data_IF_039523759250
#
_entry.id   IF_039523759250
#
_cell.length_a   1.000
_cell.length_b   1.000
_cell.length_c   1.000
_cell.angle_alpha   90.00
_cell.angle_beta   90.00
_cell.angle_gamma   90.00
#
_symmetry.space_group_name_H-M   'P 1'
#
loop_
_entity.id
_entity.type
_entity.pdbx_description
1 polymer ?
2 polymer ?
3 non-polymer ?
4 water ?
#
# COMPACT_ATOMS: atom_id res chain seq x y z
N UNK A 6 10.50 -20.74 14.75
CA UNK A 6 11.48 -19.65 14.75
C UNK A 6 10.90 -18.37 14.11
N UNK A 7 10.99 -18.25 12.78
CA UNK A 7 10.63 -17.00 12.11
C UNK A 7 9.11 -16.84 12.09
N UNK A 8 8.66 -15.59 12.24
CA UNK A 8 7.24 -15.25 12.29
C UNK A 8 6.81 -14.48 11.04
N UNK A 9 5.73 -14.95 10.40
CA UNK A 9 5.16 -14.29 9.24
C UNK A 9 3.78 -13.75 9.58
N UNK A 10 3.55 -12.49 9.28
CA UNK A 10 2.24 -11.89 9.45
C UNK A 10 1.54 -11.86 8.09
N UNK A 11 0.33 -12.39 8.07
CA UNK A 11 -0.44 -12.52 6.84
C UNK A 11 -1.75 -11.77 7.04
N UNK A 12 -2.05 -10.85 6.14
CA UNK A 12 -3.33 -10.17 6.13
C UNK A 12 -4.24 -10.86 5.11
N UNK A 13 -5.51 -11.01 5.46
CA UNK A 13 -6.50 -11.52 4.53
C UNK A 13 -7.53 -10.41 4.32
N UNK A 14 -7.72 -10.03 3.05
CA UNK A 14 -8.58 -8.93 2.67
C UNK A 14 -9.60 -9.38 1.62
N UNK A 15 -10.74 -8.70 1.59
CA UNK A 15 -11.80 -8.98 0.64
C UNK A 15 -13.15 -8.57 1.20
N UNK A 16 -14.07 -8.24 0.29
CA UNK A 16 -15.41 -7.84 0.71
C UNK A 16 -16.00 -8.94 1.58
N UNK A 17 -16.80 -8.55 2.55
CA UNK A 17 -17.29 -9.56 3.47
C UNK A 17 -18.17 -10.54 2.70
N UNK A 18 -18.13 -11.81 3.09
CA UNK A 18 -18.87 -12.85 2.40
C UNK A 18 -18.14 -13.56 1.27
N UNK A 19 -16.90 -13.18 0.97
CA UNK A 19 -16.11 -13.92 -0.03
C UNK A 19 -15.53 -15.22 0.51
N UNK A 20 -15.47 -15.40 1.85
CA UNK A 20 -15.01 -16.64 2.44
C UNK A 20 -13.67 -16.51 3.15
N UNK A 21 -13.33 -15.30 3.59
CA UNK A 21 -12.07 -15.06 4.27
C UNK A 21 -11.93 -15.93 5.51
N UNK A 22 -12.89 -15.80 6.44
CA UNK A 22 -12.90 -16.61 7.65
C UNK A 22 -12.88 -18.10 7.31
N UNK A 23 -13.74 -18.52 6.38
CA UNK A 23 -13.80 -19.92 6.00
C UNK A 23 -12.49 -20.42 5.43
N UNK A 24 -11.79 -19.57 4.66
CA UNK A 24 -10.47 -19.97 4.16
C UNK A 24 -9.47 -20.10 5.30
N UNK A 25 -9.49 -19.18 6.26
CA UNK A 25 -8.64 -19.29 7.45
C UNK A 25 -8.84 -20.62 8.16
N UNK A 26 -10.09 -20.93 8.52
CA UNK A 26 -10.32 -22.16 9.28
C UNK A 26 -9.96 -23.38 8.48
N UNK A 27 -10.17 -23.33 7.16
CA UNK A 27 -9.80 -24.48 6.36
C UNK A 27 -8.28 -24.65 6.36
N UNK A 28 -7.55 -23.56 6.16
CA UNK A 28 -6.10 -23.70 6.20
C UNK A 28 -5.62 -24.20 7.56
N UNK A 29 -6.10 -23.57 8.62
CA UNK A 29 -5.49 -23.76 9.93
C UNK A 29 -6.07 -24.96 10.65
N UNK A 30 -7.39 -25.14 10.58
CA UNK A 30 -8.07 -26.16 11.37
C UNK A 30 -8.59 -27.29 10.52
N UNK A 31 -8.33 -27.29 9.21
CA UNK A 31 -8.85 -28.29 8.29
C UNK A 31 -10.37 -28.42 8.43
N UNK A 32 -11.07 -27.29 8.50
CA UNK A 32 -12.50 -27.38 8.74
C UNK A 32 -13.21 -26.23 8.04
N UNK A 33 -14.43 -26.49 7.60
CA UNK A 33 -15.27 -25.47 6.99
C UNK A 33 -16.24 -24.99 8.06
N UNK A 34 -15.88 -23.89 8.71
CA UNK A 34 -16.73 -23.25 9.69
C UNK A 34 -16.30 -21.80 9.81
N UNK A 35 -17.29 -20.91 9.86
CA UNK A 35 -17.06 -19.50 10.10
C UNK A 35 -17.70 -19.09 11.42
N UNK A 36 -17.46 -19.87 12.46
CA UNK A 36 -18.08 -19.60 13.74
C UNK A 36 -17.22 -18.61 14.53
N UNK A 37 -17.86 -17.94 15.49
CA UNK A 37 -17.18 -16.98 16.35
C UNK A 37 -16.55 -15.84 15.54
N UNK A 38 -17.21 -15.45 14.45
CA UNK A 38 -16.70 -14.45 13.51
C UNK A 38 -16.65 -13.03 14.11
N UNK A 39 -16.81 -12.85 15.43
CA UNK A 39 -16.63 -11.55 16.07
C UNK A 39 -15.61 -11.64 17.21
N UNK A 40 -14.83 -12.71 17.26
CA UNK A 40 -13.77 -12.92 18.23
C UNK A 40 -12.45 -13.31 17.59
N UNK A 41 -12.48 -14.11 16.51
CA UNK A 41 -11.28 -14.46 15.76
C UNK A 41 -11.23 -13.65 14.47
N UNK A 42 -12.38 -13.19 13.98
CA UNK A 42 -12.41 -12.19 12.95
C UNK A 42 -12.10 -10.82 13.53
N UNK A 43 -11.41 -10.00 12.72
CA UNK A 43 -10.65 -8.85 13.23
C UNK A 43 -9.66 -9.30 14.30
N UNK A 44 -9.11 -10.50 14.12
CA UNK A 44 -8.18 -11.06 15.08
C UNK A 44 -7.27 -12.06 14.40
N UNK A 45 -6.11 -12.25 15.01
CA UNK A 45 -5.11 -13.20 14.58
C UNK A 45 -5.72 -14.61 14.60
N UNK A 46 -4.94 -15.55 14.09
CA UNK A 46 -5.21 -16.97 14.17
C UNK A 46 -3.94 -17.61 13.66
N UNK A 47 -3.44 -18.67 14.29
CA UNK A 47 -2.05 -19.07 14.08
C UNK A 47 -1.89 -20.54 13.71
N UNK A 48 -0.81 -20.84 13.00
CA UNK A 48 -0.49 -22.17 12.50
C UNK A 48 1.03 -22.26 12.37
N UNK A 49 1.64 -23.22 13.05
CA UNK A 49 3.03 -23.55 12.78
C UNK A 49 3.09 -24.47 11.58
N UNK A 50 3.76 -24.01 10.55
CA UNK A 50 3.92 -24.77 9.32
C UNK A 50 5.40 -24.85 9.05
N UNK A 51 5.77 -25.75 8.16
CA UNK A 51 7.14 -25.84 7.69
C UNK A 51 7.22 -25.21 6.31
N UNK A 52 8.22 -24.36 6.10
CA UNK A 52 8.39 -23.59 4.87
C UNK A 52 9.85 -23.73 4.44
N UNK A 53 10.11 -24.59 3.46
CA UNK A 53 11.42 -24.74 2.85
C UNK A 53 12.53 -24.84 3.90
N UNK A 54 12.47 -25.94 4.65
CA UNK A 54 13.46 -26.24 5.69
C UNK A 54 13.60 -25.09 6.69
N UNK A 55 12.52 -24.34 6.88
CA UNK A 55 12.42 -23.32 7.92
C UNK A 55 11.10 -23.49 8.66
N UNK A 56 11.17 -23.53 9.98
CA UNK A 56 9.99 -23.70 10.83
C UNK A 56 9.39 -22.32 11.09
N UNK A 57 8.22 -22.07 10.52
CA UNK A 57 7.61 -20.76 10.53
C UNK A 57 6.40 -20.79 11.46
N UNK A 58 6.15 -19.69 12.13
CA UNK A 58 4.87 -19.45 12.79
C UNK A 58 4.18 -18.35 12.00
N UNK A 59 2.97 -18.65 11.54
CA UNK A 59 2.25 -17.78 10.61
C UNK A 59 1.03 -17.23 11.33
N UNK A 60 1.02 -15.90 11.50
CA UNK A 60 -0.16 -15.21 12.01
C UNK A 60 -1.04 -14.74 10.86
N UNK A 61 -2.30 -15.15 10.90
CA UNK A 61 -3.24 -14.93 9.83
C UNK A 61 -4.34 -14.03 10.37
N UNK A 62 -4.40 -12.80 9.87
CA UNK A 62 -5.30 -11.76 10.39
C UNK A 62 -6.50 -11.63 9.45
N UNK A 63 -7.69 -11.84 10.00
CA UNK A 63 -8.93 -11.67 9.25
C UNK A 63 -9.41 -10.23 9.35
N UNK A 64 -9.77 -9.65 8.21
CA UNK A 64 -10.27 -8.28 8.17
C UNK A 64 -11.78 -8.20 8.40
N UNK A 65 -12.44 -9.32 8.73
CA UNK A 65 -13.90 -9.37 8.82
C UNK A 65 -14.48 -8.27 9.70
N UNK A 66 -13.70 -7.70 10.62
CA UNK A 66 -14.15 -6.52 11.33
C UNK A 66 -14.47 -5.38 10.39
N UNK A 67 -13.53 -5.05 9.50
CA UNK A 67 -13.78 -4.33 8.24
C UNK A 67 -14.40 -2.96 8.49
N UNK A 68 -13.98 -2.30 9.57
CA UNK A 68 -14.48 -0.96 9.85
C UNK A 68 -13.98 0.02 8.80
N UNK A 69 -14.89 0.86 8.31
CA UNK A 69 -14.51 1.89 7.36
C UNK A 69 -13.33 2.72 7.86
N UNK A 70 -13.25 2.92 9.18
CA UNK A 70 -12.19 3.71 9.81
C UNK A 70 -10.80 3.36 9.29
N UNK A 71 -10.18 4.29 8.57
CA UNK A 71 -8.82 4.08 8.10
C UNK A 71 -7.84 3.92 9.26
N UNK A 72 -8.14 4.57 10.39
CA UNK A 72 -7.24 4.49 11.54
C UNK A 72 -6.99 3.03 11.95
N UNK A 73 -8.02 2.17 11.82
CA UNK A 73 -7.84 0.76 12.12
C UNK A 73 -6.80 0.12 11.20
N UNK A 74 -6.99 0.28 9.88
CA UNK A 74 -6.17 -0.42 8.91
C UNK A 74 -4.68 -0.14 9.02
N UNK A 75 -4.29 1.03 9.56
CA UNK A 75 -2.88 1.41 9.61
C UNK A 75 -2.11 0.51 10.57
N UNK A 76 -2.50 0.50 11.83
CA UNK A 76 -1.78 -0.32 12.79
C UNK A 76 -2.14 -1.79 12.66
N UNK A 77 -3.30 -2.08 12.08
CA UNK A 77 -3.70 -3.46 11.91
C UNK A 77 -2.87 -4.15 10.82
N UNK A 78 -2.68 -3.47 9.68
CA UNK A 78 -1.86 -3.96 8.59
C UNK A 78 -0.38 -3.78 8.87
N UNK A 79 -0.04 -3.04 9.92
CA UNK A 79 1.35 -2.63 10.15
C UNK A 79 2.27 -3.84 10.21
N UNK A 80 3.33 -3.80 9.42
CA UNK A 80 4.29 -4.89 9.43
C UNK A 80 3.80 -6.19 8.81
N UNK A 81 2.87 -6.12 7.86
CA UNK A 81 2.42 -7.33 7.19
C UNK A 81 3.52 -7.86 6.27
N UNK A 82 3.59 -9.18 6.17
CA UNK A 82 4.59 -9.83 5.32
C UNK A 82 3.99 -10.36 4.03
N UNK A 83 2.68 -10.60 4.00
CA UNK A 83 1.98 -11.01 2.80
C UNK A 83 0.56 -10.50 2.94
N UNK A 84 -0.10 -10.35 1.80
CA UNK A 84 -1.50 -9.93 1.79
C UNK A 84 -2.26 -10.81 0.80
N UNK A 85 -3.31 -11.43 1.28
CA UNK A 85 -4.09 -12.37 0.50
C UNK A 85 -5.39 -11.67 0.11
N UNK A 86 -5.60 -11.54 -1.19
CA UNK A 86 -6.79 -10.87 -1.71
C UNK A 86 -7.78 -11.95 -2.10
N UNK A 87 -9.01 -11.85 -1.61
CA UNK A 87 -10.01 -12.88 -1.83
C UNK A 87 -11.24 -12.26 -2.46
N UNK A 88 -11.80 -12.93 -3.47
CA UNK A 88 -13.10 -12.57 -4.03
C UNK A 88 -13.93 -13.83 -4.25
N UNK A 89 -15.22 -13.60 -4.45
CA UNK A 89 -16.14 -14.69 -4.73
C UNK A 89 -16.24 -14.86 -6.23
N UNK A 90 -15.82 -16.03 -6.73
CA UNK A 90 -15.92 -16.34 -8.15
C UNK A 90 -17.35 -16.15 -8.67
N UNK A 91 -18.36 -16.34 -7.82
CA UNK A 91 -19.74 -16.19 -8.26
C UNK A 91 -20.28 -14.78 -8.07
N UNK A 92 -19.51 -13.86 -7.49
CA UNK A 92 -19.97 -12.49 -7.25
C UNK A 92 -19.06 -11.48 -7.94
N UNK A 93 -19.43 -10.99 -9.12
CA UNK A 93 -18.49 -10.15 -9.88
C UNK A 93 -18.16 -8.84 -9.20
N UNK A 94 -19.05 -8.33 -8.35
CA UNK A 94 -18.75 -7.09 -7.64
C UNK A 94 -17.55 -7.26 -6.71
N UNK A 95 -17.31 -8.49 -6.20
CA UNK A 95 -16.19 -8.68 -5.28
C UNK A 95 -14.85 -8.77 -5.99
N UNK A 96 -14.85 -9.01 -7.30
CA UNK A 96 -13.61 -9.03 -8.07
C UNK A 96 -13.22 -7.61 -8.51
N UNK A 97 -14.21 -6.75 -8.74
CA UNK A 97 -13.91 -5.37 -9.15
C UNK A 97 -13.25 -4.59 -8.02
N UNK A 98 -13.57 -4.93 -6.76
CA UNK A 98 -13.02 -4.21 -5.62
C UNK A 98 -11.58 -4.57 -5.32
N UNK A 99 -11.01 -5.59 -5.97
CA UNK A 99 -9.65 -6.01 -5.61
C UNK A 99 -8.65 -4.88 -5.80
N UNK A 100 -8.89 -3.98 -6.77
CA UNK A 100 -8.01 -2.85 -6.97
C UNK A 100 -7.87 -2.01 -5.72
N UNK A 101 -9.01 -1.60 -5.15
CA UNK A 101 -8.91 -0.71 -4.01
C UNK A 101 -8.48 -1.45 -2.75
N UNK A 102 -8.82 -2.73 -2.61
CA UNK A 102 -8.26 -3.47 -1.47
C UNK A 102 -6.74 -3.49 -1.54
N UNK A 103 -6.18 -3.75 -2.71
CA UNK A 103 -4.74 -3.78 -2.84
C UNK A 103 -4.14 -2.41 -2.56
N UNK A 104 -4.74 -1.37 -3.15
CA UNK A 104 -4.23 -0.01 -2.94
C UNK A 104 -4.36 0.39 -1.47
N UNK A 105 -5.54 0.18 -0.87
CA UNK A 105 -5.73 0.55 0.53
C UNK A 105 -4.69 -0.13 1.42
N UNK A 106 -4.47 -1.42 1.20
CA UNK A 106 -3.44 -2.13 1.95
C UNK A 106 -2.08 -1.45 1.80
N UNK A 107 -1.70 -1.17 0.56
CA UNK A 107 -0.34 -0.68 0.30
C UNK A 107 -0.09 0.67 0.93
N UNK A 108 -1.06 1.57 0.88
CA UNK A 108 -0.81 2.90 1.45
C UNK A 108 -0.98 2.88 2.96
N UNK A 109 -1.75 1.94 3.51
CA UNK A 109 -1.86 1.86 4.96
C UNK A 109 -0.81 0.98 5.59
N UNK A 110 -0.54 -0.18 5.00
CA UNK A 110 0.56 -1.00 5.50
C UNK A 110 1.89 -0.32 5.26
N UNK A 111 1.98 0.46 4.18
CA UNK A 111 3.17 1.21 3.82
C UNK A 111 4.47 0.40 3.92
N UNK A 112 4.59 -0.69 3.15
CA UNK A 112 5.89 -1.38 3.07
C UNK A 112 6.89 -0.55 2.28
N UNK A 113 8.18 -0.84 2.49
CA UNK A 113 9.24 -0.06 1.85
C UNK A 113 9.33 -0.34 0.35
N UNK A 114 8.91 -1.51 -0.10
CA UNK A 114 8.99 -1.90 -1.50
C UNK A 114 7.61 -2.37 -1.97
N UNK A 115 6.75 -1.44 -2.37
CA UNK A 115 5.36 -1.84 -2.72
C UNK A 115 5.30 -2.65 -4.00
N UNK A 116 6.13 -2.33 -5.00
CA UNK A 116 6.02 -3.00 -6.30
C UNK A 116 6.39 -4.45 -6.22
N UNK A 117 7.12 -4.85 -5.19
CA UNK A 117 7.49 -6.23 -5.00
C UNK A 117 6.79 -6.88 -3.82
N UNK A 118 5.89 -6.15 -3.16
CA UNK A 118 5.26 -6.69 -1.96
C UNK A 118 4.44 -7.92 -2.34
N UNK A 119 4.59 -9.03 -1.64
CA UNK A 119 3.94 -10.28 -2.06
C UNK A 119 2.45 -10.28 -1.77
N UNK A 120 1.65 -10.28 -2.82
CA UNK A 120 0.23 -10.53 -2.78
C UNK A 120 -0.05 -11.90 -3.35
N UNK A 121 -1.16 -12.50 -2.89
CA UNK A 121 -1.77 -13.65 -3.54
C UNK A 121 -3.26 -13.37 -3.67
N UNK A 122 -3.86 -13.79 -4.79
CA UNK A 122 -5.27 -13.59 -5.08
C UNK A 122 -5.96 -14.96 -5.03
N UNK A 123 -7.03 -15.05 -4.27
CA UNK A 123 -7.82 -16.28 -4.17
C UNK A 123 -9.19 -16.02 -4.77
N UNK A 124 -9.51 -16.71 -5.86
CA UNK A 124 -10.87 -16.78 -6.36
C UNK A 124 -11.61 -17.91 -5.69
N UNK A 125 -12.31 -17.60 -4.60
CA UNK A 125 -12.90 -18.63 -3.75
C UNK A 125 -14.27 -19.07 -4.26
N UNK A 126 -14.80 -20.14 -3.65
CA UNK A 126 -16.13 -20.67 -3.91
C UNK A 126 -16.26 -21.23 -5.32
N UNK A 127 -15.23 -21.93 -5.79
CA UNK A 127 -15.28 -22.51 -7.13
C UNK A 127 -16.04 -23.82 -7.17
N UNK A 128 -16.60 -24.25 -6.04
CA UNK A 128 -17.43 -25.45 -6.00
C UNK A 128 -18.91 -25.15 -6.21
N UNK A 129 -19.24 -24.05 -6.88
CA UNK A 129 -20.62 -23.64 -7.08
C UNK A 129 -21.04 -23.82 -8.54
N UNK A 130 -22.22 -23.29 -8.85
CA UNK A 130 -22.70 -23.08 -10.21
C UNK A 130 -22.71 -21.58 -10.50
N UNK A 131 -22.80 -21.25 -11.79
CA UNK A 131 -22.83 -19.87 -12.24
C UNK A 131 -21.63 -19.09 -11.71
N UNK A 132 -20.42 -19.62 -11.94
CA UNK A 132 -19.22 -18.86 -11.67
C UNK A 132 -19.10 -17.72 -12.68
N UNK A 133 -19.32 -16.49 -12.23
CA UNK A 133 -19.50 -15.38 -13.14
C UNK A 133 -18.23 -14.60 -13.43
N UNK A 134 -17.13 -14.90 -12.76
CA UNK A 134 -15.85 -14.30 -13.07
C UNK A 134 -15.00 -15.36 -13.75
N UNK A 135 -14.51 -15.05 -14.95
CA UNK A 135 -13.77 -16.02 -15.74
C UNK A 135 -12.32 -16.10 -15.28
N UNK A 136 -11.84 -17.33 -15.09
CA UNK A 136 -10.43 -17.61 -14.83
C UNK A 136 -9.46 -16.73 -15.64
N UNK A 137 -9.63 -16.68 -16.96
CA UNK A 137 -8.69 -15.91 -17.77
C UNK A 137 -8.74 -14.44 -17.41
N UNK A 138 -9.92 -13.95 -17.01
CA UNK A 138 -10.06 -12.56 -16.62
C UNK A 138 -9.28 -12.25 -15.33
N UNK A 139 -9.32 -13.17 -14.35
CA UNK A 139 -8.65 -12.93 -13.08
C UNK A 139 -7.14 -13.09 -13.21
N UNK A 140 -6.69 -14.11 -13.96
CA UNK A 140 -5.26 -14.20 -14.24
C UNK A 140 -4.76 -13.01 -15.02
N UNK A 141 -5.60 -12.47 -15.92
CA UNK A 141 -5.19 -11.27 -16.63
C UNK A 141 -4.96 -10.13 -15.65
N UNK A 142 -5.88 -9.98 -14.70
CA UNK A 142 -5.76 -8.91 -13.71
C UNK A 142 -4.54 -9.13 -12.83
N UNK A 143 -4.40 -10.35 -12.31
CA UNK A 143 -3.25 -10.67 -11.46
C UNK A 143 -1.94 -10.38 -12.17
N UNK A 144 -1.78 -10.81 -13.42
CA UNK A 144 -0.50 -10.55 -14.06
C UNK A 144 -0.31 -9.06 -14.28
N UNK A 145 -1.34 -8.37 -14.75
CA UNK A 145 -1.39 -6.91 -14.74
C UNK A 145 -0.77 -6.29 -13.49
N UNK A 146 -0.98 -6.89 -12.32
CA UNK A 146 -0.44 -6.32 -11.08
C UNK A 146 0.88 -6.97 -10.70
N UNK A 147 1.81 -7.04 -11.65
CA UNK A 147 3.16 -7.55 -11.42
C UNK A 147 3.15 -9.06 -11.14
N UNK A 148 2.31 -9.78 -11.88
CA UNK A 148 2.31 -11.24 -11.84
C UNK A 148 2.04 -11.75 -10.43
N UNK A 149 0.94 -11.26 -9.84
CA UNK A 149 0.48 -11.84 -8.59
C UNK A 149 0.08 -13.29 -8.84
N UNK A 150 0.54 -14.24 -8.04
CA UNK A 150 0.05 -15.61 -8.20
C UNK A 150 -1.41 -15.72 -7.80
N UNK A 151 -2.15 -16.49 -8.59
CA UNK A 151 -3.60 -16.58 -8.52
C UNK A 151 -3.99 -18.03 -8.28
N UNK A 152 -4.90 -18.28 -7.34
CA UNK A 152 -5.44 -19.62 -7.22
C UNK A 152 -6.94 -19.55 -7.12
N UNK A 153 -7.60 -20.51 -7.76
CA UNK A 153 -9.01 -20.74 -7.50
C UNK A 153 -9.14 -21.75 -6.37
N UNK A 154 -10.02 -21.47 -5.43
CA UNK A 154 -10.08 -22.22 -4.18
C UNK A 154 -11.51 -22.55 -3.81
N UNK A 155 -11.62 -23.51 -2.90
CA UNK A 155 -12.87 -23.77 -2.19
C UNK A 155 -12.53 -24.00 -0.73
N UNK A 156 -12.93 -23.07 0.14
CA UNK A 156 -12.84 -23.37 1.56
C UNK A 156 -13.77 -24.51 1.94
N UNK A 157 -14.91 -24.64 1.25
CA UNK A 157 -15.88 -25.66 1.61
C UNK A 157 -15.34 -27.06 1.31
N UNK A 158 -14.80 -27.26 0.10
CA UNK A 158 -14.35 -28.58 -0.28
C UNK A 158 -12.84 -28.76 -0.17
N UNK A 159 -12.14 -27.76 0.39
CA UNK A 159 -10.70 -27.82 0.62
C UNK A 159 -9.93 -28.05 -0.68
N UNK A 160 -10.03 -27.07 -1.57
CA UNK A 160 -9.39 -27.14 -2.88
C UNK A 160 -8.41 -25.97 -2.99
N UNK A 161 -7.14 -26.29 -3.23
CA UNK A 161 -6.05 -25.32 -3.41
C UNK A 161 -5.85 -24.38 -2.23
N UNK A 162 -6.40 -24.74 -1.06
CA UNK A 162 -6.19 -23.91 0.12
C UNK A 162 -4.75 -24.07 0.60
N UNK A 163 -4.36 -25.29 0.94
CA UNK A 163 -2.99 -25.55 1.37
C UNK A 163 -1.98 -25.04 0.34
N UNK A 164 -2.18 -25.37 -0.94
CA UNK A 164 -1.28 -24.94 -2.01
C UNK A 164 -1.05 -23.45 -1.98
N UNK A 165 -2.12 -22.66 -1.91
CA UNK A 165 -1.97 -21.21 -1.96
C UNK A 165 -1.17 -20.70 -0.77
N UNK A 166 -1.41 -21.23 0.42
CA UNK A 166 -0.67 -20.81 1.60
C UNK A 166 0.78 -21.29 1.57
N UNK A 167 1.06 -22.40 0.89
CA UNK A 167 2.45 -22.74 0.62
C UNK A 167 3.14 -21.64 -0.17
N UNK A 168 2.47 -21.13 -1.21
CA UNK A 168 3.03 -20.03 -2.00
C UNK A 168 3.10 -18.75 -1.18
N UNK A 169 1.99 -18.36 -0.56
CA UNK A 169 1.94 -17.21 0.34
C UNK A 169 3.15 -17.20 1.27
N UNK A 170 3.33 -18.28 2.02
CA UNK A 170 4.44 -18.35 2.97
C UNK A 170 5.78 -18.21 2.26
N UNK A 171 6.00 -19.01 1.21
CA UNK A 171 7.25 -18.95 0.47
C UNK A 171 7.54 -17.53 0.01
N UNK A 172 6.56 -16.88 -0.64
CA UNK A 172 6.84 -15.54 -1.16
C UNK A 172 6.98 -14.55 -0.02
N UNK A 173 6.14 -14.69 1.01
CA UNK A 173 6.27 -13.83 2.18
C UNK A 173 7.61 -14.04 2.86
N UNK A 174 8.13 -15.27 2.83
CA UNK A 174 9.39 -15.55 3.49
C UNK A 174 10.57 -14.99 2.71
N UNK A 175 10.45 -14.81 1.39
CA UNK A 175 11.49 -14.11 0.65
C UNK A 175 11.46 -12.62 0.91
N UNK A 176 10.34 -12.11 1.44
CA UNK A 176 10.21 -10.70 1.79
C UNK A 176 10.49 -10.43 3.27
N UNK A 177 10.21 -11.41 4.14
CA UNK A 177 10.54 -11.30 5.56
C UNK A 177 12.00 -11.67 5.83
N UNK A 178 12.61 -12.54 5.02
CA UNK A 178 14.06 -12.72 5.12
C UNK A 178 14.82 -11.42 4.85
N UNK A 179 14.15 -10.40 4.33
CA UNK A 179 14.75 -9.08 4.17
C UNK A 179 14.67 -8.23 5.44
N UNK A 180 13.92 -8.67 6.46
CA UNK A 180 13.67 -7.86 7.65
C UNK A 180 14.06 -8.62 8.92
N UNK A 181 13.76 -9.93 8.95
CA UNK A 181 14.17 -10.86 10.01
C UNK A 181 13.39 -10.68 11.32
N UNK A 182 12.50 -11.63 11.64
CA UNK A 182 11.69 -11.60 12.87
C UNK A 182 11.50 -13.03 13.36
N UNK A 183 12.42 -13.49 14.20
CA UNK A 183 12.39 -14.82 14.78
C UNK A 183 11.78 -14.77 16.18
N UNK A 184 11.64 -15.94 16.80
CA UNK A 184 11.05 -16.07 18.12
C UNK A 184 11.43 -17.39 18.76
N UNK B 1 -16.60 16.33 -2.17
CA UNK B 1 -16.11 15.19 -2.95
C UNK B 1 -14.96 15.58 -3.89
N UNK B 2 -14.38 14.60 -4.59
CA UNK B 2 -13.39 14.86 -5.64
C UNK B 2 -14.06 14.89 -7.01
N UNK B 3 -13.56 15.77 -7.87
CA UNK B 3 -14.07 15.82 -9.24
C UNK B 3 -13.55 14.63 -10.05
N UNK B 4 -14.28 14.31 -11.12
CA UNK B 4 -13.85 13.24 -12.02
C UNK B 4 -12.42 13.46 -12.51
N UNK B 5 -12.08 14.70 -12.87
CA UNK B 5 -10.72 14.99 -13.30
C UNK B 5 -9.72 14.66 -12.21
N UNK B 6 -9.96 15.12 -10.99
CA UNK B 6 -8.96 14.84 -9.98
C UNK B 6 -9.02 13.38 -9.51
N UNK B 7 -10.13 12.66 -9.71
CA UNK B 7 -10.08 11.21 -9.52
C UNK B 7 -9.21 10.54 -10.58
N UNK B 8 -9.25 11.06 -11.82
CA UNK B 8 -8.38 10.54 -12.88
C UNK B 8 -6.93 10.85 -12.57
N UNK B 9 -6.68 12.05 -12.04
CA UNK B 9 -5.30 12.41 -11.70
C UNK B 9 -4.76 11.51 -10.60
N UNK B 10 -5.56 11.24 -9.56
CA UNK B 10 -5.10 10.35 -8.50
C UNK B 10 -4.85 8.94 -9.04
N UNK B 11 -5.75 8.44 -9.88
CA UNK B 11 -5.60 7.10 -10.43
C UNK B 11 -4.37 6.98 -11.34
N UNK B 12 -4.20 7.93 -12.27
CA UNK B 12 -3.09 7.81 -13.20
C UNK B 12 -1.75 8.09 -12.53
N UNK B 13 -1.71 9.02 -11.56
CA UNK B 13 -0.47 9.27 -10.83
C UNK B 13 -0.06 8.06 -10.00
N UNK B 14 -1.03 7.41 -9.34
CA UNK B 14 -0.71 6.22 -8.57
C UNK B 14 -0.20 5.11 -9.49
N UNK B 15 -0.77 4.99 -10.69
CA UNK B 15 -0.41 3.86 -11.55
C UNK B 15 0.74 4.14 -12.49
N UNK B 16 1.35 5.33 -12.41
CA UNK B 16 2.44 5.65 -13.32
C UNK B 16 2.04 5.77 -14.77
N UNK B 17 0.81 6.19 -15.05
CA UNK B 17 0.36 6.41 -16.43
C UNK B 17 0.78 7.83 -16.84
N UNK B 18 2.03 7.95 -17.26
CA UNK B 18 2.66 9.26 -17.44
C UNK B 18 2.00 10.10 -18.54
N UNK B 19 1.63 9.48 -19.66
CA UNK B 19 1.03 10.29 -20.71
C UNK B 19 -0.36 10.79 -20.32
N UNK B 20 -1.16 9.96 -19.66
CA UNK B 20 -2.48 10.43 -19.23
C UNK B 20 -2.35 11.53 -18.18
N UNK B 21 -1.38 11.41 -17.26
CA UNK B 21 -1.15 12.48 -16.30
C UNK B 21 -0.86 13.77 -17.02
N UNK B 22 0.09 13.72 -17.96
CA UNK B 22 0.54 14.93 -18.61
C UNK B 22 -0.59 15.58 -19.41
N UNK B 23 -1.44 14.77 -20.03
CA UNK B 23 -2.55 15.34 -20.78
C UNK B 23 -3.54 16.02 -19.84
N UNK B 24 -3.82 15.39 -18.70
CA UNK B 24 -4.65 16.04 -17.70
C UNK B 24 -4.06 17.35 -17.26
N UNK B 25 -2.76 17.37 -16.96
CA UNK B 25 -2.13 18.60 -16.50
C UNK B 25 -2.21 19.68 -17.56
N UNK B 26 -2.14 19.31 -18.83
CA UNK B 26 -2.25 20.33 -19.86
C UNK B 26 -3.66 20.88 -19.93
N UNK B 27 -4.65 20.03 -19.70
CA UNK B 27 -6.03 20.48 -19.66
C UNK B 27 -6.28 21.37 -18.44
N UNK B 28 -5.77 20.97 -17.29
CA UNK B 28 -5.87 21.78 -16.08
C UNK B 28 -5.12 23.09 -16.22
N UNK B 29 -3.96 23.06 -16.89
CA UNK B 29 -3.22 24.30 -17.08
C UNK B 29 -4.01 25.27 -17.95
N UNK B 30 -4.74 24.76 -18.94
CA UNK B 30 -5.50 25.61 -19.82
C UNK B 30 -6.91 25.87 -19.30
N UNK B 31 -7.16 25.54 -18.03
CA UNK B 31 -8.45 25.80 -17.38
C UNK B 31 -9.62 25.21 -18.15
N UNK B 32 -9.45 24.01 -18.68
CA UNK B 32 -10.53 23.31 -19.34
C UNK B 32 -11.16 22.22 -18.48
N UNK B 33 -10.62 21.94 -17.29
CA UNK B 33 -11.24 21.05 -16.31
C UNK B 33 -11.02 21.62 -14.91
N UNK B 34 -12.00 21.38 -14.03
CA UNK B 34 -11.86 21.66 -12.62
C UNK B 34 -11.07 20.52 -12.00
N UNK B 35 -9.88 20.83 -11.48
CA UNK B 35 -9.06 19.84 -10.80
C UNK B 35 -7.94 20.55 -10.04
N UNK B 36 -7.97 20.44 -8.73
CA UNK B 36 -6.84 20.85 -7.92
C UNK B 36 -5.69 19.86 -8.10
N UNK B 37 -4.52 20.38 -8.46
CA UNK B 37 -3.33 19.56 -8.59
C UNK B 37 -2.88 19.02 -7.24
N UNK B 38 -3.28 19.67 -6.15
CA UNK B 38 -2.92 19.23 -4.82
C UNK B 38 -4.07 18.52 -4.12
N UNK B 39 -4.99 17.94 -4.89
CA UNK B 39 -6.16 17.26 -4.33
C UNK B 39 -5.75 16.12 -3.42
N UNK B 40 -6.53 15.93 -2.35
CA UNK B 40 -6.34 14.80 -1.43
C UNK B 40 -7.27 13.67 -1.84
N UNK B 41 -6.72 12.48 -1.95
CA UNK B 41 -7.55 11.33 -2.21
C UNK B 41 -8.70 11.25 -1.21
N UNK B 42 -9.83 10.78 -1.70
CA UNK B 42 -11.01 10.76 -0.86
C UNK B 42 -11.63 9.36 -0.84
N UNK B 43 -11.04 8.41 -1.58
CA UNK B 43 -11.48 7.01 -1.63
C UNK B 43 -10.69 6.15 -0.66
N UNK B 44 -11.14 4.90 -0.51
CA UNK B 44 -10.38 3.96 0.31
C UNK B 44 -8.96 3.81 -0.22
N UNK B 45 -8.80 3.82 -1.53
CA UNK B 45 -7.51 3.51 -2.14
C UNK B 45 -6.49 4.65 -2.08
N UNK B 46 -6.87 5.83 -1.53
CA UNK B 46 -5.93 6.96 -1.58
C UNK B 46 -6.21 8.04 -0.56
N UNK B 47 -6.92 7.74 0.54
CA UNK B 47 -7.44 8.75 1.46
C UNK B 47 -6.34 9.65 2.02
N UNK B 48 -6.45 10.95 1.73
CA UNK B 48 -5.51 11.96 2.20
C UNK B 48 -4.21 12.11 1.42
N UNK B 49 -3.96 11.27 0.42
CA UNK B 49 -2.76 11.35 -0.40
C UNK B 49 -2.96 12.28 -1.60
N UNK B 50 -1.94 13.08 -1.92
CA UNK B 50 -1.98 13.83 -3.17
C UNK B 50 -1.47 12.98 -4.32
N UNK B 51 -1.72 13.40 -5.57
CA UNK B 51 -1.04 12.73 -6.69
C UNK B 51 0.46 12.68 -6.51
N UNK B 52 1.04 13.74 -5.92
CA UNK B 52 2.48 13.76 -5.72
C UNK B 52 2.92 12.73 -4.68
N UNK B 53 2.18 12.58 -3.58
CA UNK B 53 2.50 11.52 -2.60
C UNK B 53 2.48 10.16 -3.27
N UNK B 54 1.41 9.91 -4.04
CA UNK B 54 1.24 8.60 -4.66
C UNK B 54 2.38 8.28 -5.59
N UNK B 55 2.77 9.24 -6.43
CA UNK B 55 3.78 8.96 -7.44
C UNK B 55 5.17 8.81 -6.82
N UNK B 56 5.44 9.56 -5.74
CA UNK B 56 6.70 9.37 -5.02
C UNK B 56 6.75 8.01 -4.36
N UNK B 57 5.70 7.64 -3.61
CA UNK B 57 5.71 6.36 -2.92
C UNK B 57 5.84 5.21 -3.89
N UNK B 58 5.09 5.24 -4.99
CA UNK B 58 5.12 4.13 -5.93
C UNK B 58 6.19 4.29 -7.00
N UNK B 59 7.00 5.34 -6.94
CA UNK B 59 8.20 5.40 -7.75
C UNK B 59 7.99 5.73 -9.21
N UNK B 60 7.07 6.63 -9.53
CA UNK B 60 6.79 6.97 -10.92
C UNK B 60 7.44 8.32 -11.23
N UNK B 61 8.64 8.29 -11.81
CA UNK B 61 9.47 9.49 -11.87
C UNK B 61 8.93 10.47 -12.89
N UNK B 62 8.45 9.98 -14.02
CA UNK B 62 7.94 10.91 -15.00
C UNK B 62 6.72 11.63 -14.46
N UNK B 63 5.89 10.94 -13.67
CA UNK B 63 4.72 11.59 -13.12
C UNK B 63 5.13 12.68 -12.14
N UNK B 64 6.03 12.34 -11.21
CA UNK B 64 6.54 13.31 -10.24
C UNK B 64 7.11 14.52 -10.96
N UNK B 65 7.87 14.28 -12.01
CA UNK B 65 8.54 15.40 -12.65
C UNK B 65 7.54 16.31 -13.35
N UNK B 66 6.46 15.73 -13.92
CA UNK B 66 5.42 16.55 -14.54
C UNK B 66 4.62 17.32 -13.49
N UNK B 67 4.31 16.68 -12.36
CA UNK B 67 3.61 17.38 -11.29
C UNK B 67 4.43 18.55 -10.77
N UNK B 68 5.72 18.33 -10.53
CA UNK B 68 6.57 19.41 -10.06
C UNK B 68 6.68 20.51 -11.11
N UNK B 69 6.92 20.13 -12.37
CA UNK B 69 6.97 21.12 -13.43
C UNK B 69 5.66 21.89 -13.55
N UNK B 70 4.54 21.26 -13.19
CA UNK B 70 3.23 21.90 -13.32
C UNK B 70 2.85 22.73 -12.10
N UNK B 71 3.68 22.77 -11.07
CA UNK B 71 3.44 23.66 -9.94
C UNK B 71 2.89 23.00 -8.68
N UNK B 72 2.83 21.67 -8.64
CA UNK B 72 2.33 21.01 -7.44
C UNK B 72 3.16 21.44 -6.25
N UNK B 73 2.49 21.58 -5.11
CA UNK B 73 3.14 21.95 -3.86
C UNK B 73 4.01 20.79 -3.36
N UNK B 74 5.32 21.02 -3.24
CA UNK B 74 6.22 19.96 -2.77
C UNK B 74 5.99 19.58 -1.31
N UNK B 75 5.43 20.46 -0.49
CA UNK B 75 5.34 20.19 0.94
C UNK B 75 3.94 19.79 1.38
N UNK B 76 3.14 19.15 0.54
CA UNK B 76 1.84 18.69 1.01
C UNK B 76 2.01 17.58 2.06
N UNK B 77 1.05 17.50 2.97
CA UNK B 77 1.04 16.54 4.06
C UNK B 77 -0.13 15.58 3.86
N UNK B 78 0.07 14.29 4.17
CA UNK B 78 -1.06 13.37 4.10
C UNK B 78 -1.62 13.21 5.50
N UNK B 79 -2.49 12.20 5.71
CA UNK B 79 -3.08 12.01 7.03
C UNK B 79 -2.05 11.54 8.04
N UNK B 80 -0.98 10.86 7.59
CA UNK B 80 0.06 10.47 8.53
C UNK B 80 0.98 11.62 8.91
N UNK B 81 0.89 12.75 8.21
CA UNK B 81 1.84 13.82 8.35
C UNK B 81 2.98 13.79 7.36
N UNK B 82 3.03 12.79 6.48
CA UNK B 82 4.13 12.67 5.53
C UNK B 82 4.10 13.73 4.43
N UNK B 83 5.28 14.20 4.05
CA UNK B 83 5.46 14.92 2.80
C UNK B 83 5.72 13.91 1.69
N UNK B 84 5.68 14.35 0.43
CA UNK B 84 6.17 13.46 -0.62
C UNK B 84 7.61 13.04 -0.39
N UNK B 85 8.42 13.92 0.21
CA UNK B 85 9.81 13.57 0.49
C UNK B 85 9.91 12.42 1.49
N UNK B 86 9.03 12.38 2.51
CA UNK B 86 9.01 11.21 3.41
C UNK B 86 8.80 9.93 2.62
N UNK B 87 7.83 9.93 1.71
CA UNK B 87 7.51 8.72 0.95
C UNK B 87 8.68 8.29 0.04
N UNK B 88 9.28 9.24 -0.68
CA UNK B 88 10.39 8.91 -1.56
C UNK B 88 11.60 8.43 -0.78
N UNK B 89 11.83 9.03 0.39
CA UNK B 89 12.99 8.68 1.18
C UNK B 89 12.76 7.35 1.89
N UNK B 90 11.54 7.16 2.41
CA UNK B 90 11.15 5.89 3.02
C UNK B 90 11.37 4.73 2.07
N UNK B 91 11.00 4.90 0.80
CA UNK B 91 11.12 3.85 -0.21
C UNK B 91 12.49 3.84 -0.87
N UNK B 92 13.42 4.67 -0.41
CA UNK B 92 14.78 4.64 -0.91
C UNK B 92 14.93 5.03 -2.36
N UNK B 93 14.09 5.94 -2.83
CA UNK B 93 14.12 6.36 -4.22
C UNK B 93 14.99 7.61 -4.34
N UNK B 94 16.28 7.38 -4.56
CA UNK B 94 17.27 8.45 -4.47
C UNK B 94 16.97 9.57 -5.45
N UNK B 95 16.66 9.23 -6.70
CA UNK B 95 16.46 10.24 -7.73
C UNK B 95 15.21 11.08 -7.45
N UNK B 96 14.15 10.45 -6.92
CA UNK B 96 12.98 11.23 -6.56
C UNK B 96 13.31 12.23 -5.47
N UNK B 97 14.08 11.82 -4.45
CA UNK B 97 14.51 12.76 -3.43
C UNK B 97 15.27 13.92 -4.06
N UNK B 98 16.22 13.61 -4.96
CA UNK B 98 16.92 14.67 -5.68
C UNK B 98 15.94 15.66 -6.28
N UNK B 99 14.91 15.14 -6.99
CA UNK B 99 13.95 16.02 -7.64
C UNK B 99 13.20 16.87 -6.64
N UNK B 100 12.63 16.23 -5.60
CA UNK B 100 11.96 17.00 -4.56
C UNK B 100 12.91 18.04 -3.94
N UNK B 101 14.14 17.63 -3.58
CA UNK B 101 15.09 18.59 -3.03
C UNK B 101 15.34 19.72 -4.01
N UNK B 102 15.40 19.40 -5.29
CA UNK B 102 15.61 20.40 -6.32
C UNK B 102 14.45 21.39 -6.41
N UNK B 103 13.21 20.94 -6.15
CA UNK B 103 12.08 21.85 -6.11
C UNK B 103 11.82 22.39 -4.70
N UNK B 104 12.87 22.46 -3.87
CA UNK B 104 12.88 23.18 -2.60
C UNK B 104 11.99 22.55 -1.53
N UNK B 105 11.86 21.24 -1.54
CA UNK B 105 11.17 20.57 -0.45
C UNK B 105 11.82 20.95 0.90
N UNK B 106 10.97 21.15 1.89
CA UNK B 106 11.41 21.37 3.27
C UNK B 106 11.75 20.02 3.87
N UNK B 107 13.00 19.83 4.27
CA UNK B 107 13.40 18.59 4.93
C UNK B 107 13.13 18.59 6.42
N UNK B 108 12.96 19.76 7.03
CA UNK B 108 12.77 19.77 8.48
C UNK B 108 11.37 19.31 8.90
N UNK B 109 10.45 19.06 7.97
CA UNK B 109 9.09 18.79 8.37
C UNK B 109 9.00 17.44 9.06
N UNK B 110 8.40 17.44 10.25
CA UNK B 110 8.22 16.27 11.09
C UNK B 110 6.84 15.68 10.82
N UNK B 111 6.78 14.37 10.63
CA UNK B 111 5.48 13.75 10.37
C UNK B 111 4.75 13.43 11.67
N UNK B 112 3.63 12.71 11.56
CA UNK B 112 2.78 12.47 12.72
C UNK B 112 3.48 11.64 13.79
N UNK B 113 4.45 10.83 13.37
CA UNK B 113 5.24 9.99 14.26
C UNK B 113 6.43 10.70 14.90
N UNK B 114 6.68 11.95 14.53
CA UNK B 114 7.84 12.65 15.06
C UNK B 114 9.07 12.54 14.19
N UNK B 115 8.95 11.99 12.99
CA UNK B 115 10.11 11.69 12.16
C UNK B 115 10.23 12.67 10.99
N UNK B 116 11.46 13.13 10.74
CA UNK B 116 11.79 13.83 9.50
C UNK B 116 12.10 12.82 8.39
N UNK B 117 12.18 13.31 7.16
CA UNK B 117 12.44 12.38 6.06
C UNK B 117 13.80 11.72 6.23
N UNK B 118 14.82 12.48 6.69
CA UNK B 118 16.13 11.89 6.95
C UNK B 118 16.03 10.59 7.75
N UNK B 119 15.16 10.54 8.74
CA UNK B 119 15.22 9.44 9.68
C UNK B 119 14.20 8.32 9.40
N UNK B 120 13.40 8.42 8.34
CA UNK B 120 12.59 7.28 7.91
C UNK B 120 13.26 6.48 6.79
N UNK B 121 14.42 6.93 6.28
CA UNK B 121 15.07 6.22 5.20
C UNK B 121 16.07 5.19 5.74
N UNK B 122 16.31 4.16 4.94
CA UNK B 122 17.34 3.17 5.21
C UNK B 122 18.47 3.19 4.20
N UNK B 123 18.41 4.04 3.17
CA UNK B 123 19.50 4.20 2.23
C UNK B 123 20.50 5.21 2.78
N UNK B 124 21.75 4.77 2.97
CA UNK B 124 22.71 5.69 3.57
C UNK B 124 22.99 6.91 2.67
N UNK B 125 22.91 6.77 1.35
CA UNK B 125 23.17 7.94 0.50
C UNK B 125 22.06 8.96 0.62
N UNK B 126 20.81 8.49 0.71
CA UNK B 126 19.70 9.42 0.91
C UNK B 126 19.82 10.12 2.26
N UNK B 127 20.13 9.35 3.30
CA UNK B 127 20.28 9.91 4.65
C UNK B 127 21.30 11.02 4.66
N UNK B 128 22.47 10.79 4.04
CA UNK B 128 23.49 11.82 3.96
C UNK B 128 22.97 13.04 3.22
N UNK B 129 22.33 12.84 2.06
CA UNK B 129 21.74 13.95 1.33
C UNK B 129 20.81 14.76 2.22
N UNK B 130 19.88 14.07 2.89
CA UNK B 130 18.92 14.79 3.70
C UNK B 130 19.58 15.44 4.91
N UNK B 131 20.58 14.79 5.50
CA UNK B 131 21.27 15.42 6.61
C UNK B 131 21.95 16.72 6.17
N UNK B 132 22.63 16.72 5.02
CA UNK B 132 23.24 17.95 4.50
C UNK B 132 22.20 19.05 4.29
N UNK B 133 21.08 18.74 3.63
CA UNK B 133 20.11 19.79 3.37
C UNK B 133 19.43 20.25 4.65
N UNK B 134 19.13 19.32 5.56
CA UNK B 134 18.42 19.67 6.79
C UNK B 134 19.25 20.61 7.65
N UNK B 135 20.53 20.28 7.83
CA UNK B 135 21.42 21.18 8.55
C UNK B 135 21.47 22.54 7.87
N UNK B 136 21.50 22.56 6.54
CA UNK B 136 21.54 23.84 5.83
C UNK B 136 20.25 24.63 6.04
N UNK B 137 19.12 23.95 5.97
CA UNK B 137 17.86 24.64 6.18
C UNK B 137 17.73 25.07 7.64
N UNK B 138 18.19 24.24 8.58
CA UNK B 138 18.09 24.57 9.99
C UNK B 138 18.91 25.82 10.32
N UNK B 139 20.16 25.88 9.85
CA UNK B 139 21.00 27.05 10.11
C UNK B 139 20.37 28.31 9.54
N UNK B 140 19.83 28.22 8.31
CA UNK B 140 19.21 29.38 7.68
C UNK B 140 17.96 29.79 8.44
N UNK B 141 17.20 28.83 8.97
CA UNK B 141 16.03 29.16 9.76
C UNK B 141 16.43 29.82 11.08
N UNK B 142 17.47 29.30 11.75
CA UNK B 142 17.85 29.82 13.06
C UNK B 142 18.38 31.24 12.95
N UNK B 143 19.10 31.55 11.87
CA UNK B 143 19.59 32.92 11.72
C UNK B 143 18.46 33.89 11.39
N UNK B 144 17.44 33.43 10.65
CA UNK B 144 16.29 34.29 10.36
C UNK B 144 15.48 34.53 11.62
N UNK B 145 15.29 33.50 12.44
CA UNK B 145 14.61 33.70 13.72
C UNK B 145 15.43 34.62 14.63
N UNK B 146 16.71 34.28 14.86
CA UNK B 146 17.55 35.07 15.75
C UNK B 146 17.58 36.53 15.32
N UNK B 147 17.74 36.77 14.02
CA UNK B 147 17.71 38.16 13.54
C UNK B 147 16.35 38.79 13.81
N UNK B 148 15.28 38.11 13.42
CA UNK B 148 13.94 38.68 13.53
C UNK B 148 13.49 38.87 14.98
N UNK B 149 14.16 38.21 15.93
CA UNK B 149 13.82 38.35 17.34
C UNK B 149 14.66 39.42 18.03
N UNK B 150 15.97 39.44 17.74
CA UNK B 150 16.81 40.56 18.15
C UNK B 150 16.32 41.90 17.61
N UNK B 151 15.44 41.88 16.59
CA UNK B 151 14.96 43.07 15.88
C UNK B 151 13.50 42.91 15.43
N UNK B 152 12.58 42.77 16.38
CA UNK B 152 11.15 42.78 16.07
C UNK B 152 10.65 41.93 14.91
X LIG C 1 -16.04 -13.59 5.15
X LIG C 1 -16.96 -12.50 5.66
X LIG C 1 -15.01 -13.98 6.20
X LIG C 1 -15.32 -13.10 3.79
X LIG C 1 -16.87 -14.85 4.59
X LIG C 1 -17.14 -16.16 5.48
X LIG C 1 -15.91 -16.99 5.68
X LIG C 1 -17.77 -15.72 6.77
X LIG C 1 -18.19 -16.99 4.61
X LIG C 1 -18.95 -16.42 3.58
X LIG C 1 -20.08 -17.39 3.28
X LIG C 1 -19.70 -18.12 2.13
X LIG C 1 -20.25 -18.40 4.40
X LIG C 1 -21.61 -18.68 4.59
X LIG C 1 -19.56 -19.65 3.91
X LIG C 1 -20.25 -20.80 4.31
X LIG C 1 -19.57 -19.50 2.41
X LIG C 1 -18.30 -19.97 1.85
X LIG C 1 -17.02 -19.60 2.21
X LIG C 1 -16.16 -20.30 1.43
X LIG C 1 -16.87 -21.08 0.59
X LIG C 1 -16.51 -21.98 -0.41
X LIG C 1 -15.32 -22.19 -0.67
X LIG C 1 -17.49 -22.65 -1.10
X LIG C 1 -18.82 -22.43 -0.82
X LIG C 1 -19.76 -23.08 -1.49
X LIG C 1 -19.17 -21.54 0.16
X LIG C 1 -18.21 -20.89 0.85
#
# INVERSE_FOLDING_TARGET
MTSRKKVLLKVIILGDSGVGKTSLMNQYVNKKFSNQYKATIGADFLTKEVMVDDRLVTMQIWDTAGLERFQSLGVAFYRGADCCVLVFDVTAPNTFKTLDSWRDEFLIQASPRDPENFPFVVLGNKIDLENRQVATKRAQAWCYSKNNIPYFETSAKEAINVEQAFQTIARNALKQETEVELYNEFPEPIKLDKNDRAKASAESCSC
MNTEAEQQLLHHARNGNAEEVRQLLETMARNEVIADINCKGRSKSNLGWTPLHLACYFGHRQVVQDLLKAGAEVNVLNDMGDTPLHRAAFTGRKELVMLLLEYNADTTIVNGSGQTAKEVTHAEEIRSMLEAVERTQQRKLEELLLAAAREGKTTELTALLNRPNPPDVNCSDQLGNTPLHCAAYRAHKQCALKLLRSGADPNLK
GDP PB O1B O2B O3B O3A PA O1A O2A O5' C5' C4' O4' C3' O3' C2' O2' C1' N9 C8 N7 C5 C6 O6 N1 C2 N2 N3 C4
#
